data_IF_128586182878
#
_entry.id   IF_128586182878
#
_cell.length_a   1.000
_cell.length_b   1.000
_cell.length_c   1.000
_cell.angle_alpha   90.00
_cell.angle_beta   90.00
_cell.angle_gamma   90.00
#
_symmetry.space_group_name_H-M   'P 1'
#
loop_
_entity.id
_entity.type
_entity.pdbx_description
1 polymer ?
#
# COMPACT_ATOMS: atom_id res chain seq x y z
N UNK A 1 24.72 1.43 -11.98
CA UNK A 1 23.75 0.07 -12.93
C UNK A 1 23.36 0.51 -14.05
N UNK A 2 24.00 -0.10 -15.13
CA UNK A 2 23.46 0.09 -16.43
C UNK A 2 22.22 0.86 -16.90
N UNK A 3 21.66 1.77 -18.07
CA UNK A 3 20.63 1.72 -18.27
C UNK A 3 19.34 0.87 -18.88
N UNK A 4 19.71 -0.54 -19.71
CA UNK A 4 19.71 -1.59 -19.77
C UNK A 4 19.01 -2.31 -18.56
N UNK A 5 19.98 -2.08 -17.18
CA UNK A 5 19.58 -3.14 -16.42
C UNK A 5 18.49 -2.23 -15.39
N UNK A 6 18.63 -1.29 -15.72
CA UNK A 6 17.51 -0.07 -15.22
C UNK A 6 16.47 -0.31 -15.49
N UNK A 7 16.08 -0.73 -16.59
CA UNK A 7 15.04 -1.20 -17.54
C UNK A 7 14.54 -2.45 -17.02
N UNK A 8 14.95 -3.66 -17.31
CA UNK A 8 14.88 -5.30 -16.58
C UNK A 8 14.85 -5.11 -15.61
N UNK A 9 15.04 -4.22 -14.65
CA UNK A 9 14.49 -4.34 -13.25
C UNK A 9 13.50 -3.56 -12.95
N UNK A 10 12.82 -2.61 -13.44
CA UNK A 10 11.79 -1.66 -13.68
C UNK A 10 10.68 -2.58 -14.33
N UNK A 11 10.56 -3.30 -15.08
CA UNK A 11 9.82 -4.54 -15.36
C UNK A 11 9.56 -5.46 -14.62
N UNK A 12 10.19 -6.12 -13.94
CA UNK A 12 10.52 -7.11 -12.83
C UNK A 12 9.31 -6.40 -11.88
N UNK A 13 9.80 -5.51 -11.65
CA UNK A 13 8.84 -4.17 -10.05
C UNK A 13 7.18 -4.29 -10.70
N UNK A 14 7.30 -3.72 -11.98
CA UNK A 14 5.87 -3.68 -12.60
C UNK A 14 5.22 -4.64 -12.66
N UNK A 15 5.55 -5.73 -13.84
CA UNK A 15 4.99 -6.98 -14.26
C UNK A 15 4.70 -8.56 -12.86
N UNK A 16 5.63 -7.97 -11.90
CA UNK A 16 5.57 -9.32 -11.27
C UNK A 16 5.47 -9.04 -9.83
N UNK A 17 6.14 -7.96 -9.38
CA UNK A 17 5.96 -7.59 -7.88
C UNK A 17 4.40 -6.48 -8.26
N UNK A 18 3.85 -6.09 -9.13
CA UNK A 18 2.94 -5.65 -9.26
C UNK A 18 3.18 -4.02 -8.98
N UNK A 19 4.10 -3.08 -8.65
CA UNK A 19 3.75 -1.83 -8.04
C UNK A 19 3.58 -0.72 -9.73
N UNK A 20 2.63 0.12 -9.09
CA UNK A 20 2.71 1.26 -10.36
C UNK A 20 3.74 1.53 -10.71
N UNK A 21 3.40 2.25 -12.27
CA UNK A 21 4.74 2.92 -12.74
C UNK A 21 5.49 4.54 -11.88
N UNK A 22 4.33 4.90 -11.10
CA UNK A 22 5.14 6.07 -10.43
C UNK A 22 6.05 5.31 -9.12
N UNK A 23 5.87 4.47 -8.32
CA UNK A 23 6.14 3.89 -7.81
C UNK A 23 7.96 3.23 -8.47
N UNK A 24 7.47 2.44 -8.98
CA UNK A 24 9.02 1.91 -9.84
C UNK A 24 9.62 3.01 -10.60
N UNK A 25 9.15 4.11 -10.55
CA UNK A 25 10.28 5.31 -10.97
C UNK A 25 10.69 5.92 -10.01
N UNK A 26 10.13 5.84 -8.56
CA UNK A 26 10.72 6.15 -7.65
C UNK A 26 12.25 5.29 -7.02
N UNK A 27 12.05 4.37 -7.56
CA UNK A 27 12.85 3.00 -6.93
C UNK A 27 14.21 2.87 -7.80
N UNK A 28 13.40 3.13 -9.50
CA UNK A 28 14.60 2.58 -10.39
C UNK A 28 15.57 4.23 -10.80
N UNK A 29 15.01 5.05 -10.10
CA UNK A 29 15.37 6.83 -10.73
C UNK A 29 15.33 7.22 -12.35
N UNK A 30 14.26 6.57 -13.01
CA UNK A 30 13.97 6.73 -14.35
C UNK A 30 12.61 7.53 -14.41
N UNK A 31 12.63 8.03 -15.48
CA UNK A 31 11.63 9.13 -15.68
C UNK A 31 10.29 8.32 -15.97
N UNK A 32 9.27 9.14 -15.69
CA UNK A 32 7.74 8.24 -15.27
C UNK A 32 7.15 8.02 -16.95
N UNK A 33 7.63 9.21 -17.64
CA UNK A 33 7.76 9.47 -19.47
C UNK A 33 8.07 8.10 -20.26
N UNK A 34 9.47 8.12 -19.66
CA UNK A 34 10.72 6.47 -20.49
C UNK A 34 10.03 5.49 -20.05
N UNK A 35 9.34 5.28 -18.70
CA UNK A 35 8.88 3.89 -18.27
C UNK A 35 7.35 3.60 -18.72
N UNK A 36 6.66 4.79 -19.11
CA UNK A 36 5.43 4.78 -19.82
C UNK A 36 5.64 4.32 -21.53
N UNK A 37 6.72 4.77 -21.92
CA UNK A 37 7.29 4.80 -23.51
C UNK A 37 7.52 3.21 -23.10
N UNK A 38 8.14 2.69 -22.59
CA UNK A 38 8.81 1.47 -22.52
C UNK A 38 7.80 0.60 -22.23
N UNK A 39 6.54 0.65 -21.85
CA UNK A 39 5.81 -0.40 -21.01
C UNK A 39 4.56 -0.21 -22.41
N UNK A 40 4.41 0.76 -23.30
CA UNK A 40 3.78 0.37 -24.47
C UNK A 40 4.32 -0.23 -25.47
N UNK A 41 5.83 0.25 -26.15
CA UNK A 41 7.13 -0.45 -27.10
C UNK A 41 7.23 -2.39 -26.35
N UNK A 42 6.94 -2.72 -25.24
CA UNK A 42 7.61 -3.94 -24.52
C UNK A 42 6.32 -4.38 -24.52
N UNK A 43 5.04 -4.04 -24.50
CA UNK A 43 3.78 -4.46 -24.11
C UNK A 43 3.72 -5.18 -22.53
N UNK A 44 4.30 -4.41 -21.95
CA UNK A 44 4.11 -4.68 -20.64
C UNK A 44 2.80 -4.96 -19.33
N UNK A 45 2.03 -4.49 -19.72
CA UNK A 45 0.60 -4.30 -19.87
C UNK A 45 -0.04 -6.06 -19.93
N UNK A 46 0.21 -6.14 -21.13
CA UNK A 46 0.03 -7.45 -21.31
C UNK A 46 0.37 -8.77 -21.21
N UNK A 47 1.86 -8.98 -20.39
CA UNK A 47 2.47 -9.64 -20.12
C UNK A 47 2.26 -9.54 -18.70
N UNK A 48 2.03 -8.65 -17.91
CA UNK A 48 1.43 -7.87 -16.46
C UNK A 48 0.28 -9.21 -16.18
N UNK A 49 -0.67 -9.16 -17.28
CA UNK A 49 -2.11 -10.03 -17.59
C UNK A 49 -2.01 -11.41 -17.68
N UNK A 50 -1.35 -11.96 -18.59
CA UNK A 50 -0.26 -13.19 -18.74
C UNK A 50 -0.17 -13.67 -17.67
N UNK A 51 0.61 -12.58 -16.69
CA UNK A 51 1.23 -13.44 -15.62
C UNK A 51 0.51 -13.72 -13.89
N UNK A 52 -0.24 -12.92 -14.43
CA UNK A 52 -1.58 -12.81 -13.08
C UNK A 52 -2.28 -14.22 -13.52
N UNK A 53 -2.36 -14.07 -15.12
CA UNK A 53 -3.57 -15.15 -15.29
C UNK A 53 -2.62 -16.10 -14.89
N UNK A 54 -1.72 -16.91 -14.63
CA UNK A 54 -0.35 -17.94 -14.83
C UNK A 54 -0.61 -18.57 -13.17
N UNK A 55 -0.40 -17.04 -12.59
CA UNK A 55 -0.26 -16.78 -10.88
C UNK A 55 -2.00 -17.88 -10.64
N UNK A 56 -2.43 -16.84 -10.96
CA UNK A 56 -4.12 -17.45 -10.74
C UNK A 56 -4.57 -18.58 -10.98
N UNK A 57 -3.95 -19.26 -12.09
CA UNK A 57 -4.50 -21.07 -12.61
C UNK A 57 -3.67 -21.68 -11.79
N UNK A 58 -1.90 -21.39 -11.51
CA UNK A 58 -1.61 -22.39 -10.61
C UNK A 58 -1.81 -22.27 -9.17
N UNK A 59 -2.46 -21.26 -9.02
CA UNK A 59 -3.96 -21.04 -7.43
C UNK A 59 -4.27 -22.25 -7.42
N UNK A 60 -5.07 -21.56 -8.44
CA UNK A 60 -6.43 -23.00 -8.70
C UNK A 60 -5.98 -24.51 -8.69
N UNK A 61 -4.92 -24.32 -9.91
CA UNK A 61 -4.16 -26.15 -9.93
C UNK A 61 -4.07 -26.57 -8.84
N UNK A 62 -3.26 -25.65 -8.28
CA UNK A 62 -2.46 -26.38 -6.47
C UNK A 62 -3.90 -26.24 -5.39
N UNK A 63 -4.52 -25.53 -5.26
CA UNK A 63 -5.94 -26.32 -4.50
C UNK A 63 -6.89 -27.18 -5.28
N UNK A 64 -6.82 -27.09 -6.58
CA UNK A 64 -7.63 -28.68 -6.76
C UNK A 64 -6.92 -29.82 -6.65
N UNK A 65 -5.84 -29.62 -6.58
CA UNK A 65 -4.50 -30.69 -6.39
C UNK A 65 -4.84 -31.55 -4.87
N UNK A 66 -4.49 -30.34 -4.11
CA UNK A 66 -4.82 -30.36 -2.69
C UNK A 66 -6.45 -31.15 -2.55
N UNK A 67 -6.98 -30.74 -2.86
CA UNK A 67 -8.84 -31.05 -2.99
C UNK A 67 -8.46 -32.50 -3.50
N UNK A 68 -8.21 -33.10 -4.93
CA UNK A 68 -8.14 -34.23 -5.08
C UNK A 68 -7.37 -35.30 -3.99
N UNK A 69 -6.20 -34.79 -3.54
CA UNK A 69 -5.14 -35.86 -3.07
C UNK A 69 -5.92 -36.10 -1.22
N UNK A 70 -6.46 -35.49 -0.29
CA UNK A 70 -7.38 -35.19 0.59
C UNK A 70 -8.58 -36.15 0.14
N UNK A 71 -9.37 -35.81 -1.05
CA UNK A 71 -10.43 -37.23 -1.37
C UNK A 71 -9.66 -38.43 -1.29
N UNK A 72 -8.84 -38.45 -2.23
CA UNK A 72 -8.04 -40.04 -2.34
C UNK A 72 -7.44 -40.49 -0.92
N UNK A 73 -7.35 -39.81 0.31
CA UNK A 73 -6.36 -40.14 1.29
C UNK A 73 -7.75 -40.67 2.08
N UNK A 74 -8.63 -39.84 2.07
CA UNK A 74 -9.67 -40.21 2.49
C UNK A 74 -10.81 -41.64 1.86
N UNK A 75 -10.60 -41.68 0.66
CA UNK A 75 -10.88 -42.53 0.12
C UNK A 75 -10.63 -44.08 0.67
N UNK A 76 -9.00 -44.60 0.33
CA UNK A 76 -8.06 -45.29 0.63
C UNK A 76 -7.40 -45.76 1.99
N UNK A 77 -7.79 -44.86 2.58
CA UNK A 77 -7.01 -44.59 4.36
C UNK A 77 -5.62 -45.41 3.99
N UNK A 78 -4.70 -45.08 2.96
CA UNK A 78 -3.74 -45.81 3.01
C UNK A 78 -2.53 -44.83 3.50
N UNK A 79 -2.04 -45.25 4.67
CA UNK A 79 -0.89 -44.73 4.90
C UNK A 79 0.03 -43.50 4.01
N UNK A 80 0.35 -44.52 2.72
CA UNK A 80 1.09 -43.34 2.14
C UNK A 80 0.50 -42.03 1.47
N UNK A 81 -0.68 -42.40 1.05
CA UNK A 81 -1.65 -41.47 0.62
C UNK A 81 -2.09 -39.94 1.73
N UNK A 82 -1.73 -40.78 2.93
CA UNK A 82 -2.07 -39.69 4.66
C UNK A 82 -0.90 -38.81 4.70
N UNK A 83 0.12 -39.78 4.50
CA UNK A 83 1.08 -39.05 4.95
C UNK A 83 1.92 -38.43 3.72
N UNK A 84 1.21 -38.40 2.12
CA UNK A 84 1.91 -37.44 1.20
C UNK A 84 0.63 -35.98 1.54
N UNK A 85 -0.37 -36.10 1.93
CA UNK A 85 -1.80 -34.59 2.11
C UNK A 85 -1.02 -34.18 3.48
N UNK A 86 -0.40 -34.79 4.49
CA UNK A 86 0.30 -34.49 5.88
C UNK A 86 1.24 -33.30 5.74
N UNK A 87 2.63 -33.87 4.31
CA UNK A 87 3.07 -33.66 4.04
C UNK A 87 3.11 -32.48 3.47
N UNK A 88 1.82 -32.08 1.81
CA UNK A 88 1.55 -31.33 1.68
C UNK A 88 0.95 -30.27 2.88
N UNK A 89 0.28 -30.77 3.56
CA UNK A 89 -0.47 -29.33 4.36
C UNK A 89 0.61 -28.16 4.91
N UNK A 90 1.30 -29.61 5.76
CA UNK A 90 2.62 -28.97 6.63
C UNK A 90 3.45 -28.12 5.39
N UNK A 91 3.97 -28.01 4.20
CA UNK A 91 4.71 -27.61 3.30
C UNK A 91 3.59 -25.75 3.10
N UNK A 92 2.46 -26.71 2.63
CA UNK A 92 1.22 -24.71 2.52
C UNK A 92 1.43 -24.03 3.74
N UNK A 93 1.56 -24.57 4.70
CA UNK A 93 2.07 -23.74 6.26
C UNK A 93 2.60 -23.01 6.27
N UNK A 94 3.73 -23.37 5.99
CA UNK A 94 5.45 -22.94 5.82
C UNK A 94 5.40 -21.67 4.62
N UNK A 95 4.88 -21.99 3.80
CA UNK A 95 4.38 -20.65 2.58
C UNK A 95 3.93 -19.55 3.19
N UNK A 96 4.53 -18.09 3.95
CA UNK A 96 4.15 -17.45 3.84
C UNK A 96 3.39 -16.59 2.64
N UNK A 97 2.35 -16.25 2.52
CA UNK A 97 1.76 -15.69 1.44
C UNK A 97 2.90 -14.52 0.81
N UNK A 98 3.46 -15.10 0.19
CA UNK A 98 4.73 -14.38 -0.46
C UNK A 98 4.13 -12.74 -1.91
N UNK A 99 2.74 -13.08 -2.13
CA UNK A 99 2.24 -12.71 -3.19
C UNK A 99 1.07 -12.19 -2.93
N UNK A 100 0.46 -10.94 -2.19
CA UNK A 100 -0.17 -9.93 -2.07
C UNK A 100 -0.63 -9.24 -3.35
N UNK A 101 -0.37 -9.70 -4.58
CA UNK A 101 -0.82 -9.01 -5.70
C UNK A 101 -2.15 -8.35 -5.93
N UNK A 102 -2.71 -9.07 -5.73
CA UNK A 102 -3.91 -8.64 -5.07
C UNK A 102 -4.43 -7.21 -4.78
N UNK A 103 -3.71 -7.30 -3.33
CA UNK A 103 -3.68 -6.29 -2.30
C UNK A 103 -3.44 -5.26 -3.29
N UNK A 104 -2.56 -5.14 -4.28
CA UNK A 104 -1.98 -3.97 -5.13
C UNK A 104 -3.06 -3.50 -5.93
N UNK A 105 -4.33 -4.49 -6.35
CA UNK A 105 -5.09 -3.93 -7.21
C UNK A 105 -6.13 -3.07 -6.70
N UNK A 106 -6.34 -3.05 -5.14
CA UNK A 106 -7.27 -2.06 -4.39
C UNK A 106 -6.03 -0.64 -4.09
N UNK A 107 -5.10 -0.36 -4.95
CA UNK A 107 -4.77 1.43 -4.80
C UNK A 107 -4.55 1.77 -6.42
N UNK A 108 -5.75 1.72 -6.76
CA UNK A 108 -6.31 2.58 -8.40
C UNK A 108 -6.27 3.87 -7.33
N UNK A 109 -5.44 4.60 -7.02
CA UNK A 109 -5.20 6.23 -6.86
C UNK A 109 -6.18 6.88 -7.60
N UNK A 110 -7.59 6.76 -6.95
CA UNK A 110 -8.04 8.13 -6.67
C UNK A 110 -7.52 8.45 -5.38
N UNK A 111 -6.35 9.80 -5.65
CA UNK A 111 -5.90 10.81 -4.86
C UNK A 111 -7.54 11.50 -4.17
N UNK A 112 -7.96 10.60 -3.27
CA UNK A 112 -9.20 11.10 -2.63
C UNK A 112 -8.08 11.93 -1.70
N UNK A 113 -7.98 13.24 -1.73
CA UNK A 113 -7.68 14.23 -0.64
C UNK A 113 -8.23 14.16 0.58
N UNK A 114 -7.65 13.19 1.30
CA UNK A 114 -8.17 12.62 2.79
C UNK A 114 -7.14 13.10 3.67
N UNK A 115 -7.34 14.36 4.56
CA UNK A 115 -6.68 14.56 5.35
C UNK A 115 -6.11 13.54 5.93
N UNK A 116 -4.51 13.18 6.14
CA UNK A 116 -4.10 11.89 6.74
C UNK A 116 -4.38 11.72 7.70
N UNK A 117 -4.68 12.91 8.92
CA UNK A 117 -4.75 12.38 10.09
C UNK A 117 -6.99 12.18 10.01
N UNK A 118 -7.29 12.39 9.19
CA UNK A 118 -8.99 11.67 9.50
C UNK A 118 -8.53 10.45 8.71
N UNK A 119 -7.87 9.87 7.73
CA UNK A 119 -7.69 8.67 7.47
C UNK A 119 -6.87 7.84 8.49
N UNK A 120 -5.82 8.51 9.07
CA UNK A 120 -4.96 7.30 10.29
C UNK A 120 -6.09 6.93 11.56
N UNK A 121 -6.90 8.30 11.72
CA UNK A 121 -8.24 8.06 12.74
C UNK A 121 -9.28 6.83 12.36
N UNK A 122 -9.58 7.36 10.44
CA UNK A 122 -10.51 5.96 10.42
C UNK A 122 -10.13 4.55 10.40
N UNK A 123 -8.77 4.37 10.33
CA UNK A 123 -7.99 3.08 10.56
C UNK A 123 -8.13 2.40 11.69
N UNK A 124 -7.64 3.67 12.71
CA UNK A 124 -7.74 3.04 14.44
C UNK A 124 -8.76 2.60 14.98
N UNK A 125 -10.21 3.37 14.06
CA UNK A 125 -11.62 3.05 14.48
C UNK A 125 -11.74 1.52 14.35
N UNK A 126 -11.53 1.05 12.53
CA UNK A 126 -11.64 -0.20 12.06
C UNK A 126 -11.30 -1.13 12.53
N UNK A 127 -9.49 -0.94 13.09
CA UNK A 127 -9.07 -1.73 14.03
C UNK A 127 -9.54 -2.19 15.64
N UNK A 128 -9.85 -1.43 15.96
CA UNK A 128 -10.91 -1.58 16.96
C UNK A 128 -12.18 -1.50 17.48
N UNK A 129 -12.21 -1.89 15.89
CA UNK A 129 -14.33 -2.48 15.84
C UNK A 129 -13.73 -4.08 15.52
N UNK A 130 -12.56 -4.44 15.23
CA UNK A 130 -12.47 -5.59 14.79
C UNK A 130 -11.49 -6.38 16.19
N UNK A 131 -11.21 -5.83 17.07
CA UNK A 131 -11.13 -6.27 18.07
C UNK A 131 -11.55 -6.42 19.13
N UNK A 132 -13.09 -5.05 19.54
CA UNK A 132 -14.56 -5.76 19.66
C UNK A 132 -14.94 -6.54 19.24
N UNK A 133 -14.60 -7.29 17.98
CA UNK A 133 -15.93 -8.16 17.35
C UNK A 133 -15.46 -9.60 17.65
N UNK A 134 -13.99 -9.37 18.23
CA UNK A 134 -13.22 -11.06 18.61
C UNK A 134 -12.58 -10.75 20.40
N UNK A 135 -13.23 -10.79 21.04
CA UNK A 135 -12.67 -10.42 22.52
C UNK A 135 -11.37 -11.36 22.77
N UNK A 136 -11.10 -12.62 22.19
CA UNK A 136 -10.07 -13.56 22.41
C UNK A 136 -8.63 -13.05 21.83
N UNK A 137 -8.64 -11.97 21.17
CA UNK A 137 -7.73 -11.21 20.22
C UNK A 137 -7.40 -10.06 21.66
N UNK A 138 -7.76 -9.59 22.46
CA UNK A 138 -7.92 -8.49 23.05
C UNK A 138 -6.75 -8.63 23.77
N UNK A 139 -5.15 -8.27 23.24
CA UNK A 139 -4.20 -8.11 24.60
C UNK A 139 -4.10 -7.07 25.37
N UNK A 140 -3.55 -6.98 26.35
CA UNK A 140 -3.53 -5.78 27.11
C UNK A 140 -2.05 -5.17 26.37
N UNK A 141 -1.13 -5.64 25.59
CA UNK A 141 -0.15 -4.63 25.01
C UNK A 141 -1.12 -4.07 23.68
N UNK A 142 -1.99 -4.56 22.75
CA UNK A 142 -2.84 -4.30 21.59
C UNK A 142 -3.61 -2.64 22.13
N UNK A 143 -3.95 -2.76 23.52
CA UNK A 143 -4.53 -1.98 23.97
C UNK A 143 -4.01 -0.41 24.34
N UNK A 144 -2.94 -0.93 24.76
CA UNK A 144 -1.58 0.24 24.91
C UNK A 144 -1.48 0.96 23.83
N UNK A 145 -0.60 -0.05 22.67
CA UNK A 145 -0.48 0.52 21.52
C UNK A 145 -1.73 1.10 20.75
N UNK A 146 -2.94 1.07 20.91
CA UNK A 146 -4.17 2.10 20.90
C UNK A 146 -4.60 3.13 21.49
N UNK A 147 -3.87 3.09 22.55
CA UNK A 147 -4.06 4.45 23.73
C UNK A 147 -2.54 5.41 22.78
N UNK A 148 -1.65 4.54 22.83
CA UNK A 148 -0.47 5.69 22.32
C UNK A 148 -0.80 6.13 21.04
N UNK A 149 -1.49 5.88 19.95
CA UNK A 149 -1.46 6.25 18.40
C UNK A 149 -2.46 7.00 18.98
N UNK A 150 -3.98 6.94 19.73
CA UNK A 150 -4.49 7.69 19.79
C UNK A 150 -4.05 9.19 20.47
N UNK A 151 -3.49 8.84 21.32
CA UNK A 151 -2.63 10.09 22.03
C UNK A 151 -1.38 11.17 20.60
N UNK A 152 -1.34 10.13 19.88
CA UNK A 152 -0.32 10.21 18.58
C UNK A 152 -0.93 11.46 17.83
N UNK A 153 -2.40 10.75 17.29
CA UNK A 153 -3.58 11.80 16.68
C UNK A 153 -3.43 12.66 17.21
N UNK A 154 -4.25 13.09 18.56
CA UNK A 154 -4.31 14.17 19.07
C UNK A 154 -3.10 15.30 19.00
N UNK A 155 -2.39 14.54 19.26
CA UNK A 155 -1.03 15.52 19.37
C UNK A 155 -0.65 16.41 17.92
N UNK A 156 -0.74 15.70 16.84
CA UNK A 156 -0.69 15.81 15.83
C UNK A 156 -2.20 16.30 15.12
N UNK A 157 -3.15 16.61 15.69
CA UNK A 157 -4.28 17.40 15.67
C UNK A 157 -4.12 18.98 15.82
N UNK A 158 -3.50 19.18 17.00
CA UNK A 158 -3.09 20.08 17.51
C UNK A 158 -1.92 21.33 17.08
N UNK A 159 -0.67 20.10 16.58
CA UNK A 159 0.17 20.93 15.97
C UNK A 159 -0.22 21.34 14.62
N UNK A 160 -1.10 20.96 13.84
CA UNK A 160 -1.65 20.75 12.67
C UNK A 160 -2.59 22.56 12.54
N UNK A 161 -3.40 22.26 13.81
CA UNK A 161 -4.07 24.00 14.04
C UNK A 161 -3.52 25.12 14.36
N UNK A 162 -2.08 24.99 14.88
CA UNK A 162 -1.36 26.04 15.22
C UNK A 162 -0.33 26.15 14.43
N UNK A 163 -0.53 25.76 13.52
CA UNK A 163 0.64 25.53 12.00
C UNK A 163 -0.68 26.81 11.20
N UNK A 164 -1.54 26.36 11.04
CA UNK A 164 -2.83 27.05 10.36
C UNK A 164 -2.82 28.38 10.82
N UNK A 165 -3.31 28.70 12.00
CA UNK A 165 -3.25 30.26 12.71
C UNK A 165 -1.71 31.08 12.67
N UNK A 166 -0.78 30.25 12.35
CA UNK A 166 0.39 31.06 12.17
C UNK A 166 0.67 31.37 10.72
N UNK A 167 0.04 30.96 9.53
CA UNK A 167 0.00 31.23 8.64
C UNK A 167 -0.93 32.21 8.25
N UNK A 168 -1.74 32.13 8.60
CA UNK A 168 -3.30 33.61 8.84
C UNK A 168 -2.12 35.16 9.48
N UNK A 169 -1.59 34.89 10.50
CA UNK A 169 -0.88 35.90 10.97
C UNK A 169 0.79 36.45 10.00
N UNK A 170 0.61 35.84 8.92
CA UNK A 170 1.74 35.90 8.13
C UNK A 170 1.62 36.81 7.05
N UNK A 171 0.49 37.39 7.08
CA UNK A 171 0.26 38.30 6.16
C UNK A 171 0.43 39.67 6.50
N UNK A 172 0.85 40.30 5.47
CA UNK A 172 1.58 41.57 6.14
C UNK A 172 0.10 43.00 6.36
N UNK A 173 0.31 43.21 7.70
CA UNK A 173 -0.56 43.85 8.35
C UNK A 173 -0.84 45.46 7.36
N UNK A 174 -2.38 45.43 7.03
CA UNK A 174 -3.15 46.40 6.23
C UNK A 174 -2.28 47.93 6.15
N UNK A 175 -1.65 47.95 7.68
CA UNK A 175 -1.21 49.36 8.04
C UNK A 175 0.66 49.41 6.98
N UNK A 176 0.90 48.22 7.23
CA UNK A 176 1.82 47.72 5.85
C UNK A 176 2.08 48.14 4.89
N UNK A 177 1.05 47.33 4.63
CA UNK A 177 0.83 47.65 2.74
C UNK A 177 0.46 48.92 2.76
N UNK A 178 -0.35 49.39 3.39
CA UNK A 178 -0.29 50.81 2.47
C UNK A 178 1.04 51.63 3.09
N UNK A 179 2.22 51.76 3.86
CA UNK A 179 3.00 52.11 3.51
C UNK A 179 4.03 51.56 2.66
N UNK A 180 3.83 50.27 2.07
CA UNK A 180 4.32 50.42 0.94
C UNK A 180 3.14 50.70 -0.15
N UNK A 181 2.11 50.78 -0.29
CA UNK A 181 1.54 51.51 -1.34
C UNK A 181 2.09 53.31 -1.56
N UNK A 182 2.20 53.82 -0.24
CA UNK A 182 2.77 55.57 -0.06
C UNK A 182 4.07 55.45 -1.01
N UNK A 183 5.13 54.79 -0.53
CA UNK A 183 6.01 54.71 -1.01
C UNK A 183 6.27 54.41 -2.53
N UNK A 184 5.28 53.53 -2.94
CA UNK A 184 5.12 53.16 -4.84
C UNK A 184 4.35 54.80 -5.49
N UNK A 185 3.72 55.12 -4.64
CA UNK A 185 2.41 56.20 -5.46
C UNK A 185 4.00 57.75 -5.22
N UNK A 186 4.76 57.73 -4.54
CA UNK A 186 5.86 58.88 -4.25
C UNK A 186 5.35 59.78 -3.84
N UNK A 187 4.19 59.76 -2.84
CA UNK A 187 3.54 61.06 -1.51
C UNK A 187 4.63 60.54 -0.44
N UNK A 188 5.02 61.50 -0.03
CA UNK A 188 6.24 62.08 0.65
C UNK A 188 5.44 63.42 1.09
N UNK A 189 5.27 62.91 2.43
CA UNK A 189 5.69 64.45 3.08
C UNK A 189 6.53 64.38 3.64
#
# INVERSE_FOLDING_TARGET
MHETERFLHAEVLHIIDGFPLSRVAEITGLRLEELEAACVRDHWQERRREFVGAVLDIRRNTTMLRKRLIEKALDSLDPRDISAVARLETAAAREKPAWDILSFHLSDKKTIQVDPIDALQKAVERKTALMLHRPENLSLQGIRELKETLQLIETLKLSGKDEEKNRTSRGLSEARIEEIRRKILGICE
#
